data_IF_328637799047
#
_entry.id   IF_328637799047
#
_cell.length_a   1.000
_cell.length_b   1.000
_cell.length_c   1.000
_cell.angle_alpha   90.00
_cell.angle_beta   90.00
_cell.angle_gamma   90.00
#
_symmetry.space_group_name_H-M   'P 1'
#
loop_
_entity.id
_entity.type
_entity.pdbx_description
1 polymer ?
#
# COMPACT_ATOMS: atom_id res chain seq x y z
N UNK A 1 6.39 5.69 9.88
CA UNK A 1 5.97 5.62 8.41
C UNK A 1 5.23 6.11 7.53
N UNK A 2 3.57 6.51 7.79
CA UNK A 2 3.03 7.32 6.83
C UNK A 2 3.41 8.74 6.43
N UNK A 3 3.65 9.51 7.08
CA UNK A 3 4.27 10.59 6.65
C UNK A 3 5.27 10.56 5.87
N UNK A 4 7.00 9.76 6.04
CA UNK A 4 7.64 9.49 5.07
C UNK A 4 7.12 8.68 3.92
N UNK A 5 6.42 7.66 3.72
CA UNK A 5 5.43 7.44 2.64
C UNK A 5 5.22 8.39 1.78
N UNK A 6 3.99 9.72 2.56
CA UNK A 6 3.73 10.71 1.42
C UNK A 6 4.51 11.49 1.26
N UNK A 7 5.45 11.75 2.09
CA UNK A 7 6.79 12.43 1.57
C UNK A 7 7.26 12.05 0.65
N UNK A 8 7.65 10.85 0.39
CA UNK A 8 8.07 10.04 -0.87
C UNK A 8 7.46 10.82 -2.26
N UNK A 9 5.73 9.86 -1.97
CA UNK A 9 5.25 10.25 -2.93
C UNK A 9 4.85 11.27 -3.53
N UNK A 10 5.02 12.71 -3.03
CA UNK A 10 5.13 13.97 -3.06
C UNK A 10 6.01 14.60 -3.80
N UNK A 11 7.80 13.90 -2.98
CA UNK A 11 9.23 14.27 -3.51
C UNK A 11 9.78 14.00 -4.97
N UNK A 12 9.28 12.58 -5.56
CA UNK A 12 9.28 11.96 -6.94
C UNK A 12 8.16 12.57 -7.70
N UNK A 13 6.73 13.02 -7.40
CA UNK A 13 5.71 13.24 -8.28
C UNK A 13 6.21 15.06 -8.77
N UNK A 14 5.89 14.88 -10.10
CA UNK A 14 6.02 16.46 -10.86
C UNK A 14 4.85 17.10 -10.85
N UNK A 15 3.84 16.51 -10.70
CA UNK A 15 2.25 17.21 -10.02
C UNK A 15 1.81 16.76 -8.95
N UNK A 16 1.12 17.65 -8.70
CA UNK A 16 0.09 17.51 -7.21
C UNK A 16 -0.66 16.07 -7.07
N UNK A 17 -0.82 15.40 -6.73
CA UNK A 17 -1.39 14.26 -5.80
C UNK A 17 -2.29 14.47 -4.79
N UNK A 18 -3.34 13.47 -5.48
CA UNK A 18 -4.75 13.69 -4.16
C UNK A 18 -4.49 12.50 -3.26
N UNK A 19 -4.11 12.64 -2.07
CA UNK A 19 -3.49 11.77 -1.27
C UNK A 19 -4.33 12.06 0.19
N UNK A 20 -5.35 10.67 -0.15
CA UNK A 20 -6.17 10.58 1.53
C UNK A 20 -5.71 9.47 1.94
N UNK A 21 -5.45 9.81 3.47
CA UNK A 21 -5.37 8.42 4.45
C UNK A 21 -6.58 7.92 5.01
N UNK A 22 -6.54 6.73 4.88
CA UNK A 22 -7.54 5.67 5.54
C UNK A 22 -7.52 5.68 6.99
N UNK A 23 -8.03 6.60 7.88
CA UNK A 23 -8.42 6.24 9.18
C UNK A 23 -9.47 5.70 9.47
N UNK A 24 -8.98 4.57 10.36
CA UNK A 24 -9.69 3.65 10.68
C UNK A 24 -11.29 4.19 11.41
N UNK A 25 -10.75 5.15 12.79
CA UNK A 25 -11.48 5.75 13.68
C UNK A 25 -12.60 6.16 12.49
N UNK A 26 -12.37 6.80 11.69
CA UNK A 26 -13.00 8.09 11.13
C UNK A 26 -13.76 7.32 10.43
N UNK A 27 -13.67 6.54 9.56
CA UNK A 27 -14.03 5.24 8.63
C UNK A 27 -15.47 4.51 9.63
N UNK A 28 -14.89 4.29 10.88
CA UNK A 28 -16.03 3.54 11.79
C UNK A 28 -17.09 4.60 12.26
N UNK A 29 -16.51 6.31 12.60
CA UNK A 29 -17.39 7.08 13.16
C UNK A 29 -18.68 7.26 11.89
N UNK A 30 -18.22 7.28 10.65
CA UNK A 30 -18.88 7.40 9.69
C UNK A 30 -20.16 6.36 9.08
N UNK A 31 -20.07 5.21 10.19
CA UNK A 31 -20.49 3.83 10.08
C UNK A 31 -20.34 3.18 8.43
N UNK A 32 -18.82 3.28 8.30
CA UNK A 32 -18.48 2.73 6.93
C UNK A 32 -17.27 1.55 7.40
N UNK A 33 -17.09 1.36 8.51
CA UNK A 33 -16.65 -0.03 8.56
C UNK A 33 -17.10 0.04 10.09
N UNK A 34 -17.45 -1.01 10.41
CA UNK A 34 -17.83 -2.04 11.49
C UNK A 34 -17.15 -3.12 12.02
N UNK A 35 -16.33 -3.43 11.40
CA UNK A 35 -15.49 -4.78 11.90
C UNK A 35 -15.12 -5.14 12.84
N UNK A 36 -15.14 -5.81 13.40
CA UNK A 36 -14.41 -5.46 14.85
C UNK A 36 -12.53 -6.31 14.43
N UNK A 37 -11.99 -5.80 15.61
CA UNK A 37 -10.75 -6.25 15.43
C UNK A 37 -10.55 -7.17 16.02
N UNK A 38 -10.50 -8.72 15.28
CA UNK A 38 -10.23 -9.82 15.57
C UNK A 38 -9.41 -10.59 14.60
N UNK A 39 -8.63 -11.40 14.93
CA UNK A 39 -7.78 -11.98 13.93
C UNK A 39 -6.90 -11.31 12.71
N UNK A 40 -6.51 -9.70 12.97
CA UNK A 40 -6.18 -9.22 12.03
C UNK A 40 -5.02 -8.69 12.34
N UNK A 41 -3.76 -8.80 11.46
CA UNK A 41 -2.08 -8.12 11.67
C UNK A 41 -2.33 -6.60 12.04
N UNK A 42 -3.38 -5.95 11.51
CA UNK A 42 -3.36 -4.24 12.04
C UNK A 42 -5.03 -3.80 12.06
N UNK A 43 -5.46 -3.16 12.25
CA UNK A 43 -6.91 -2.51 12.67
C UNK A 43 -7.30 -1.43 11.29
N UNK A 44 -6.26 -1.66 10.20
CA UNK A 44 -6.47 -0.80 9.24
C UNK A 44 -5.95 -2.16 8.00
N UNK A 45 -6.31 -3.64 8.01
CA UNK A 45 -6.13 -4.37 7.51
C UNK A 45 -7.03 -4.39 5.96
N UNK A 46 -8.00 -4.17 6.23
CA UNK A 46 -9.34 -4.25 5.18
C UNK A 46 -9.83 -3.28 5.13
N UNK A 47 -9.37 -1.98 5.30
CA UNK A 47 -9.61 -0.57 4.69
C UNK A 47 -9.44 -0.40 3.70
N UNK A 48 -8.52 -0.84 3.49
CA UNK A 48 -8.24 -0.92 1.42
C UNK A 48 -8.91 -1.21 0.58
N UNK A 49 -9.73 -2.02 1.20
CA UNK A 49 -11.18 -2.14 0.21
C UNK A 49 -12.26 -1.79 -0.24
N UNK A 50 -12.11 -0.31 0.67
CA UNK A 50 -13.85 0.74 0.69
C UNK A 50 -12.95 1.52 -0.41
N UNK A 51 -12.04 1.05 -0.99
CA UNK A 51 -11.56 2.35 -1.61
C UNK A 51 -12.75 2.79 -2.97
N UNK A 52 -12.90 1.67 -3.48
CA UNK A 52 -14.53 1.57 -4.74
C UNK A 52 -15.56 2.36 -4.27
N UNK A 53 -16.07 2.06 -2.75
CA UNK A 53 -16.94 2.89 -2.76
C UNK A 53 -16.71 4.70 -2.07
N UNK A 54 -15.30 4.87 -1.43
CA UNK A 54 -14.55 5.90 -1.56
C UNK A 54 -15.09 6.81 -2.77
N UNK A 55 -14.34 5.90 -3.52
CA UNK A 55 -14.67 7.11 -4.96
C UNK A 55 -15.60 6.73 -5.62
N UNK A 56 -16.84 6.62 -5.03
CA UNK A 56 -17.93 6.36 -5.53
C UNK A 56 -18.01 5.98 -6.61
N UNK A 57 -17.36 4.88 -7.18
CA UNK A 57 -16.78 3.76 -7.74
C UNK A 57 -16.79 4.32 -9.08
N UNK A 58 -15.86 5.18 -9.18
CA UNK A 58 -15.33 6.32 -10.42
C UNK A 58 -13.79 6.55 -10.52
N UNK A 59 -13.47 6.52 -11.98
CA UNK A 59 -12.16 6.28 -12.24
C UNK A 59 -11.44 5.53 -11.68
N UNK A 60 -9.90 5.38 -11.54
CA UNK A 60 -8.73 4.67 -10.99
C UNK A 60 -8.45 5.35 -9.88
N UNK A 61 -7.85 4.55 -8.75
CA UNK A 61 -7.38 4.81 -7.64
C UNK A 61 -6.18 3.83 -7.55
N UNK A 62 -4.90 4.58 -6.60
CA UNK A 62 -3.97 3.57 -6.09
C UNK A 62 -4.42 3.71 -4.37
N UNK A 63 -3.99 2.06 -4.04
CA UNK A 63 -3.59 2.25 -2.43
C UNK A 63 -2.53 1.49 -2.29
N UNK A 64 -1.74 2.04 -1.16
CA UNK A 64 -0.50 1.53 -0.76
C UNK A 64 -0.17 1.32 0.78
N UNK A 65 0.06 0.59 0.91
CA UNK A 65 0.17 0.29 2.43
C UNK A 65 1.21 1.35 3.35
N UNK A 66 1.04 2.11 4.35
CA UNK A 66 2.05 2.63 5.14
C UNK A 66 3.63 2.85 4.82
N UNK A 67 3.84 1.90 4.71
CA UNK A 67 5.37 1.31 4.64
C UNK A 67 6.13 0.88 3.88
N UNK A 68 5.42 1.82 2.91
CA UNK A 68 6.30 2.13 1.46
C UNK A 68 7.16 3.28 1.62
N UNK A 69 8.24 3.00 0.96
CA UNK A 69 9.18 4.65 0.77
C UNK A 69 9.05 4.29 -0.73
N UNK A 70 8.79 5.48 -1.83
CA UNK A 70 9.08 5.53 -3.28
C UNK A 70 10.10 5.85 -3.72
N UNK A 71 10.81 5.51 -4.46
CA UNK A 71 12.13 6.06 -5.15
C UNK A 71 12.15 6.70 -6.50
N UNK A 72 11.04 6.60 -7.17
CA UNK A 72 10.65 7.10 -8.64
C UNK A 72 9.06 8.02 -8.73
N UNK A 73 8.90 8.46 -10.17
CA UNK A 73 7.73 9.26 -10.02
C UNK A 73 6.34 8.13 -10.36
N UNK A 74 5.43 8.51 -8.79
CA UNK A 74 4.08 7.55 -8.95
C UNK A 74 3.57 7.58 -10.51
N UNK A 75 3.72 8.21 -11.03
CA UNK A 75 2.95 8.41 -12.44
C UNK A 75 3.73 7.53 -13.78
N UNK A 76 4.68 7.06 -13.12
CA UNK A 76 5.00 6.15 -14.35
C UNK A 76 4.41 4.74 -13.83
N UNK A 77 4.13 4.39 -12.59
CA UNK A 77 3.38 3.07 -12.03
C UNK A 77 1.56 3.44 -12.80
N UNK A 78 1.05 4.71 -12.69
CA UNK A 78 0.08 4.96 -12.97
C UNK A 78 -0.67 5.09 -14.36
N UNK A 79 0.49 5.03 -15.33
CA UNK A 79 0.78 4.96 -16.27
C UNK A 79 0.50 3.80 -16.97
N UNK A 80 0.71 2.40 -16.04
CA UNK A 80 0.92 1.29 -16.36
C UNK A 80 -0.73 0.94 -16.05
N UNK A 81 -2.04 1.74 -15.73
CA UNK A 81 -3.44 1.40 -15.70
C UNK A 81 -3.81 0.67 -17.16
N UNK A 82 -4.72 -0.29 -17.31
CA UNK A 82 -5.58 -1.35 -17.99
C UNK A 82 -6.42 -1.47 -17.76
N UNK A 83 -7.70 -0.85 -18.63
CA UNK A 83 -9.29 -0.46 -19.00
C UNK A 83 -9.55 -1.92 -18.42
N UNK A 84 -9.25 -3.30 -19.02
CA UNK A 84 -9.64 -4.45 -18.95
C UNK A 84 -9.35 -5.43 -17.92
N UNK A 85 -8.81 -4.53 -16.73
CA UNK A 85 -8.24 -5.31 -15.22
C UNK A 85 -9.08 -4.85 -14.53
N UNK A 86 -9.32 -5.09 -13.42
CA UNK A 86 -10.10 -4.91 -12.32
C UNK A 86 -9.00 -4.15 -11.04
N UNK A 87 -7.88 -4.96 -11.17
CA UNK A 87 -6.88 -4.78 -10.18
C UNK A 87 -5.63 -5.19 -10.83
N UNK A 88 -4.65 -4.00 -10.68
CA UNK A 88 -3.39 -4.51 -11.13
C UNK A 88 -2.59 -4.04 -9.69
N UNK A 89 -1.26 -5.61 -9.88
CA UNK A 89 -0.84 -5.43 -8.24
C UNK A 89 0.79 -5.91 -8.87
N UNK A 90 1.81 -6.43 -7.82
CA UNK A 90 2.81 -6.77 -8.12
C UNK A 90 2.32 -8.67 -7.34
N UNK A 91 2.67 -9.73 -8.27
CA UNK A 91 2.27 -11.06 -8.27
C UNK A 91 3.43 -11.37 -7.28
N UNK A 92 3.63 -11.08 -6.34
CA UNK A 92 4.67 -11.87 -5.43
C UNK A 92 4.26 -13.25 -5.37
N UNK A 93 5.81 -14.20 -5.75
CA UNK A 93 5.75 -15.71 -5.45
C UNK A 93 6.53 -15.89 -3.82
N UNK A 94 5.48 -14.29 -3.09
CA UNK A 94 6.62 -14.60 -1.61
C UNK A 94 5.59 -15.87 -0.20
N UNK A 95 6.77 -16.60 -0.20
CA UNK A 95 6.68 -17.59 0.93
C UNK A 95 7.47 -16.94 2.01
N UNK A 96 6.33 -16.64 2.97
CA UNK A 96 7.39 -16.13 4.57
C UNK A 96 8.03 -17.35 5.00
N UNK A 97 9.23 -17.36 5.26
CA UNK A 97 9.86 -18.50 6.01
C UNK A 97 9.33 -18.80 7.66
N UNK A 98 9.21 -17.52 8.45
CA UNK A 98 9.26 -17.79 9.31
C UNK A 98 7.18 -17.69 9.51
N UNK A 99 7.21 -18.77 10.41
CA UNK A 99 5.37 -18.94 11.25
C UNK A 99 5.15 -17.20 11.53
N UNK A 100 6.02 -16.50 12.55
CA UNK A 100 5.92 -15.61 13.45
C UNK A 100 6.51 -14.03 12.91
N UNK A 101 5.63 -12.92 13.02
CA UNK A 101 6.16 -11.85 12.46
C UNK A 101 7.17 -11.06 13.88
N UNK A 102 8.03 -10.21 13.88
CA UNK A 102 8.79 -9.30 14.70
C UNK A 102 8.21 -8.84 15.99
N UNK A 103 6.74 -8.80 15.66
CA UNK A 103 5.86 -8.02 16.19
C UNK A 103 5.44 -9.06 17.48
N UNK A 104 5.78 -10.49 17.44
CA UNK A 104 5.56 -11.53 17.87
C UNK A 104 4.03 -12.09 17.10
N UNK A 105 3.46 -11.88 16.17
CA UNK A 105 2.05 -11.61 15.45
C UNK A 105 2.57 -12.91 14.92
N UNK A 106 1.41 -13.38 14.71
CA UNK A 106 0.80 -15.11 13.72
C UNK A 106 0.58 -14.38 12.52
N UNK A 107 2.15 -15.09 11.74
CA UNK A 107 2.35 -15.03 10.57
C UNK A 107 1.26 -15.82 9.53
N UNK A 108 -0.04 -15.49 9.24
CA UNK A 108 -0.95 -16.16 8.70
C UNK A 108 -0.10 -16.20 6.76
N UNK A 109 -0.09 -17.58 6.65
CA UNK A 109 0.47 -17.72 5.39
C UNK A 109 -0.94 -17.91 4.28
N UNK A 110 -1.12 -17.07 3.29
CA UNK A 110 -2.03 -16.80 2.61
C UNK A 110 -1.78 -17.52 0.90
N UNK A 111 -1.99 -17.65 0.06
CA UNK A 111 -1.83 -17.37 -1.24
C UNK A 111 -1.73 -16.12 -1.68
N UNK A 112 -1.38 -15.50 -2.35
CA UNK A 112 -1.45 -14.10 -3.28
C UNK A 112 -0.81 -12.76 -2.05
N UNK A 113 0.08 -13.50 -0.85
CA UNK A 113 0.67 -13.20 -0.51
C UNK A 113 1.46 -11.49 -0.55
N UNK A 114 0.83 -10.14 0.07
CA UNK A 114 1.57 -8.91 -0.27
C UNK A 114 0.94 -8.33 -1.70
N UNK A 115 0.15 -9.09 -2.42
CA UNK A 115 -0.79 -8.47 -3.45
C UNK A 115 -1.26 -7.70 -3.35
N UNK A 116 -2.00 -7.32 -2.44
CA UNK A 116 -2.52 -6.54 -1.56
C UNK A 116 -2.19 -4.64 -1.15
N UNK A 117 -0.80 -5.12 -0.78
CA UNK A 117 -0.05 -3.95 -0.06
C UNK A 117 0.06 -2.56 -1.26
N UNK A 118 -0.16 -2.61 -2.93
CA UNK A 118 -0.10 -1.59 -3.53
C UNK A 118 -0.90 -2.29 -4.49
N UNK A 119 -1.82 -1.59 -5.29
CA UNK A 119 -3.03 -2.03 -5.94
C UNK A 119 -2.92 -0.54 -6.52
N UNK A 120 -3.41 -0.72 -8.24
CA UNK A 120 -3.95 -0.05 -9.01
C UNK A 120 -5.78 -0.23 -9.22
N UNK A 121 -6.69 0.18 -9.03
CA UNK A 121 -8.05 -0.21 -8.68
C UNK A 121 -8.60 0.22 -9.73
N UNK A 122 -9.07 0.11 -10.66
CA UNK A 122 -10.18 0.40 -11.72
C UNK A 122 -11.79 0.61 -11.04
N UNK A 123 -12.33 1.34 -10.34
CA UNK A 123 -13.41 1.56 -9.57
C UNK A 123 -14.35 1.53 -10.53
N UNK A 124 -14.18 1.97 -11.91
CA UNK A 124 -15.54 1.30 -12.98
C UNK A 124 -15.73 -0.37 -13.63
N UNK A 125 -14.66 -1.00 -13.39
CA UNK A 125 -14.89 -2.23 -13.50
C UNK A 125 -16.04 -2.95 -12.69
N UNK A 126 -16.68 -3.43 -13.55
CA UNK A 126 -18.24 -4.62 -13.09
C UNK A 126 -17.89 -5.52 -11.86
N UNK A 127 -17.00 -6.05 -11.56
CA UNK A 127 -16.55 -6.69 -10.30
C UNK A 127 -16.03 -5.79 -9.33
N UNK A 128 -15.49 -4.69 -9.24
CA UNK A 128 -15.12 -3.96 -8.59
C UNK A 128 -16.24 -3.22 -8.00
N UNK A 129 -17.42 -2.97 -8.70
CA UNK A 129 -18.77 -2.38 -8.49
C UNK A 129 -19.53 -3.16 -7.55
N UNK A 130 -19.01 -4.36 -7.26
CA UNK A 130 -19.66 -5.09 -6.34
C UNK A 130 -19.03 -4.90 -5.23
N UNK A 131 -17.75 -5.00 -5.23
CA UNK A 131 -17.37 -4.64 -3.58
C UNK A 131 -17.87 -3.33 -2.61
N UNK A 132 -19.29 -3.97 -2.40
CA UNK A 132 -19.76 -3.06 -1.38
C UNK A 132 -19.04 -2.88 0.25
N UNK A 133 -20.07 -2.14 1.04
CA UNK A 133 -19.84 -2.11 2.80
C UNK A 133 -19.80 -3.46 3.21
N UNK A 134 -20.61 -3.91 3.08
CA UNK A 134 -21.11 -5.36 3.80
C UNK A 134 -20.02 -6.51 2.92
N UNK A 135 -19.54 -6.88 2.14
CA UNK A 135 -18.46 -7.71 1.61
C UNK A 135 -17.27 -7.00 2.18
N UNK A 136 -17.00 -5.83 2.37
CA UNK A 136 -15.16 -5.71 3.16
C UNK A 136 -15.52 -5.30 4.31
N UNK A 137 -16.96 -5.66 5.40
CA UNK A 137 -17.40 -5.72 6.75
C UNK A 137 -17.34 -7.44 7.30
N UNK A 138 -17.70 -8.26 6.34
CA UNK A 138 -18.28 -9.12 6.67
C UNK A 138 -17.23 -10.66 6.08
N UNK A 139 -16.87 -10.21 4.91
CA UNK A 139 -15.99 -11.24 4.13
C UNK A 139 -14.91 -11.82 4.87
N UNK A 140 -14.49 -12.77 4.57
CA UNK A 140 -13.20 -13.54 5.37
C UNK A 140 -12.14 -12.74 5.18
N UNK A 141 -10.82 -12.62 5.24
CA UNK A 141 -9.79 -11.55 5.61
C UNK A 141 -8.96 -12.00 4.18
N UNK A 142 -9.00 -13.96 3.69
CA UNK A 142 -8.28 -14.18 2.88
C UNK A 142 -9.67 -13.97 1.37
N UNK A 143 -10.44 -14.73 1.62
CA UNK A 143 -11.70 -13.91 0.44
C UNK A 143 -11.09 -12.86 0.04
N UNK A 144 -10.99 -11.82 0.77
CA UNK A 144 -10.69 -10.16 0.19
C UNK A 144 -8.86 -9.93 -0.54
N UNK A 145 -8.35 -10.38 0.80
CA UNK A 145 -7.05 -10.65 0.38
C UNK A 145 -6.30 -11.20 -0.93
N UNK A 146 -7.07 -12.40 -1.10
CA UNK A 146 -6.61 -13.09 -2.69
C UNK A 146 -7.14 -12.74 -3.72
N UNK A 147 -8.07 -11.48 -3.46
CA UNK A 147 -9.23 -11.37 -4.38
C UNK A 147 -10.08 -12.54 -5.24
N UNK A 148 -10.58 -13.50 -4.36
CA UNK A 148 -11.21 -14.75 -4.60
C UNK A 148 -12.57 -13.66 -4.81
N UNK A 149 -13.11 -12.45 -5.17
CA UNK A 149 -14.04 -11.79 -5.51
C UNK A 149 -13.44 -11.64 -7.18
N UNK A 150 -12.50 -12.03 -8.05
CA UNK A 150 -12.09 -11.38 -9.17
C UNK A 150 -11.74 -13.28 -9.80
N UNK A 151 -11.75 -12.96 -10.82
CA UNK A 151 -11.18 -14.00 -11.75
C UNK A 151 -9.98 -13.61 -11.90
N UNK A 152 -9.06 -14.46 -12.53
CA UNK A 152 -7.41 -14.47 -12.29
C UNK A 152 -7.08 -13.67 -13.43
N UNK A 153 -7.80 -13.17 -14.87
CA UNK A 153 -7.77 -12.73 -15.49
C UNK A 153 -8.08 -11.37 -15.88
N UNK A 154 -8.73 -10.96 -14.57
CA UNK A 154 -8.97 -9.25 -14.06
C UNK A 154 -8.33 -8.52 -13.26
N UNK A 155 -7.38 -9.75 -12.71
CA UNK A 155 -6.40 -9.08 -12.16
C UNK A 155 -4.41 -9.40 -13.08
N UNK A 156 -4.52 -7.89 -12.99
CA UNK A 156 -3.33 -7.41 -14.09
C UNK A 156 -1.68 -7.60 -12.82
N UNK A 157 -1.08 -7.49 -13.70
CA UNK A 157 0.55 -7.29 -13.03
C UNK A 157 1.37 -6.47 -13.33
N UNK A 158 1.90 -5.52 -12.35
CA UNK A 158 3.16 -4.66 -12.07
C UNK A 158 4.12 -5.32 -11.72
N UNK A 159 5.43 -4.60 -12.75
CA UNK A 159 6.86 -5.04 -12.41
C UNK A 159 7.07 -5.09 -10.82
N UNK A 160 7.66 -5.79 -10.53
CA UNK A 160 7.70 -6.32 -8.67
C UNK A 160 8.43 -5.00 -8.15
N UNK A 161 9.83 -3.45 -8.96
CA UNK A 161 10.44 -2.80 -8.58
C UNK A 161 9.09 -1.56 -7.83
N UNK A 162 7.98 -1.71 -8.41
CA UNK A 162 7.05 -0.86 -7.59
C UNK A 162 6.52 -1.38 -6.50
N UNK A 163 6.52 -3.27 -5.57
CA UNK A 163 6.35 -3.62 -4.79
C UNK A 163 7.83 -4.35 -4.41
N UNK A 164 8.70 -3.34 -4.50
CA UNK A 164 10.18 -4.40 -3.50
C UNK A 164 9.98 -4.77 -2.46
N UNK A 165 10.23 -5.88 -2.02
CA UNK A 165 9.85 -6.22 -0.04
C UNK A 165 11.46 -6.32 -0.05
N UNK A 166 11.71 -5.60 0.65
CA UNK A 166 12.99 -5.20 1.41
C UNK A 166 13.27 -6.53 2.21
N UNK A 167 15.02 -6.95 2.19
CA UNK A 167 14.86 -8.01 2.44
C UNK A 167 14.58 -9.42 1.95
N UNK A 168 14.10 -9.19 0.88
CA UNK A 168 13.59 -10.38 0.23
C UNK A 168 14.05 -10.66 -1.31
N UNK A 169 13.88 -9.37 -2.07
CA UNK A 169 14.33 -9.19 -3.15
C UNK A 169 15.94 -8.31 -3.21
N UNK A 170 16.71 -8.68 -4.21
CA UNK A 170 18.19 -8.41 -4.22
C UNK A 170 18.80 -8.00 -5.09
N UNK A 171 19.36 -6.83 -5.04
CA UNK A 171 19.94 -6.35 -6.30
C UNK A 171 21.35 -6.84 -6.85
N UNK A 172 22.05 -7.62 -5.81
CA UNK A 172 23.08 -8.15 -6.26
C UNK A 172 22.68 -9.40 -6.76
N UNK A 173 21.17 -9.97 -6.46
CA UNK A 173 20.89 -11.26 -7.11
C UNK A 173 20.37 -11.20 -8.78
N UNK A 174 20.46 -9.85 -9.05
CA UNK A 174 19.84 -9.83 -10.60
C UNK A 174 18.25 -9.65 -10.37
N UNK A 175 17.57 -9.22 -9.44
CA UNK A 175 16.35 -9.34 -9.26
C UNK A 175 15.63 -7.15 -10.02
N UNK A 176 17.01 -6.96 -10.39
CA UNK A 176 17.09 -5.30 -10.52
C UNK A 176 17.28 -4.17 -9.76
N UNK A 177 16.57 -3.45 -9.65
CA UNK A 177 16.37 -1.64 -8.74
C UNK A 177 14.88 -1.67 -8.77
N UNK A 178 14.76 -1.12 -6.74
CA UNK A 178 13.25 -0.87 -6.58
C UNK A 178 12.98 0.54 -6.79
N UNK A 179 11.94 1.03 -7.61
CA UNK A 179 10.96 2.04 -7.87
C UNK A 179 9.99 2.44 -6.41
N UNK A 180 9.62 1.13 -5.82
CA UNK A 180 9.28 1.42 -4.59
C UNK A 180 9.24 0.70 -3.27
N UNK A 181 10.11 0.47 -2.16
CA UNK A 181 10.45 -0.05 -0.98
C UNK A 181 9.54 -0.27 -0.12
N UNK A 182 8.90 -1.63 0.22
CA UNK A 182 8.05 -1.82 0.81
C UNK A 182 8.63 -3.18 2.04
N UNK A 183 8.62 -2.20 3.26
CA UNK A 183 9.11 -2.64 4.39
C UNK A 183 7.82 -3.30 5.40
N UNK A 184 7.85 -4.59 4.76
CA UNK A 184 6.49 -5.85 5.14
C UNK A 184 6.83 -6.23 6.18
N UNK A 185 8.29 -6.62 6.57
CA UNK A 185 8.98 -7.17 7.68
C UNK A 185 8.56 -6.48 8.90
N UNK A 186 8.92 -5.04 9.21
CA UNK A 186 9.23 -4.03 9.95
C UNK A 186 10.11 -3.23 8.97
N UNK A 187 9.81 -1.80 8.89
CA UNK A 187 10.66 -0.69 9.01
C UNK A 187 11.89 -0.63 9.64
N UNK A 188 12.63 0.36 9.17
CA UNK A 188 13.88 0.88 10.00
C UNK A 188 13.48 1.52 11.40
N UNK A 189 11.84 1.82 11.95
CA UNK A 189 11.97 2.37 12.99
C UNK A 189 11.76 0.63 14.47
N UNK A 190 11.49 -0.17 13.73
CA UNK A 190 11.61 -1.32 14.62
C UNK A 190 12.97 -2.13 14.58
N UNK A 191 13.79 -2.24 13.28
CA UNK A 191 14.46 -3.40 13.20
C UNK A 191 15.52 -2.97 12.30
N UNK A 192 17.01 -3.80 12.24
CA UNK A 192 17.84 -3.29 11.28
C UNK A 192 17.26 -3.73 9.68
N UNK A 193 17.65 -2.83 8.79
CA UNK A 193 17.22 -3.20 7.19
C UNK A 193 18.40 -2.96 6.29
N UNK A 194 18.19 -3.23 5.26
CA UNK A 194 19.21 -3.12 3.41
C UNK A 194 19.03 -1.57 3.63
N UNK A 195 17.95 -1.47 3.54
CA UNK A 195 17.54 0.27 3.02
C UNK A 195 17.09 1.40 4.36
N UNK A 196 17.79 0.82 5.37
CA UNK A 196 17.54 1.72 6.44
C UNK A 196 18.29 3.11 6.41
N UNK A 197 19.23 3.22 6.13
CA UNK A 197 19.48 4.42 5.63
C UNK A 197 19.10 5.47 4.58
N UNK A 198 18.33 4.58 3.75
CA UNK A 198 17.43 5.07 2.68
C UNK A 198 16.77 5.87 3.36
N UNK A 199 15.93 5.33 4.17
CA UNK A 199 14.16 5.60 4.86
C UNK A 199 14.95 6.70 5.93
N UNK A 200 15.98 6.66 6.69
CA UNK A 200 16.77 7.89 7.26
C UNK A 200 16.78 9.46 6.58
N UNK A 201 17.50 9.28 5.58
CA UNK A 201 17.81 10.16 4.70
C UNK A 201 16.09 10.84 4.36
N UNK A 202 15.03 10.38 3.92
CA UNK A 202 13.42 10.74 3.41
C UNK A 202 13.10 11.86 4.77
N UNK A 203 13.18 10.56 5.77
CA UNK A 203 12.78 11.09 6.79
C UNK A 203 13.67 12.49 7.54
N UNK A 204 14.73 12.71 7.18
CA UNK A 204 15.56 13.85 7.39
C UNK A 204 14.93 14.95 6.37
N UNK A 205 15.48 14.83 5.02
CA UNK A 205 14.65 15.70 4.26
C UNK A 205 13.16 16.75 4.62
N UNK A 206 11.94 15.41 4.64
CA UNK A 206 11.35 15.63 4.79
C UNK A 206 10.70 16.52 6.45
N UNK A 207 11.67 16.49 7.20
CA UNK A 207 12.30 17.63 8.36
C UNK A 207 12.40 18.67 8.20
N UNK A 208 13.24 18.94 7.01
CA UNK A 208 14.33 19.89 7.07
C UNK A 208 13.25 20.79 6.31
N UNK A 209 12.73 20.38 5.42
CA UNK A 209 11.43 21.07 4.36
C UNK A 209 10.02 21.58 5.24
N UNK A 210 9.78 20.67 6.29
CA UNK A 210 8.57 21.12 7.15
C UNK A 210 9.27 22.62 8.09
N UNK A 211 10.39 22.49 8.45
CA UNK A 211 10.73 23.39 9.03
C UNK A 211 11.01 24.82 8.65
N UNK A 212 12.04 24.64 7.23
CA UNK A 212 11.93 25.85 6.32
C UNK A 212 10.44 26.27 6.01
N UNK A 213 9.37 25.56 5.67
CA UNK A 213 7.82 25.92 5.53
C UNK A 213 7.59 26.74 6.31
N UNK A 214 7.76 26.38 8.06
CA UNK A 214 7.41 27.05 9.11
C UNK A 214 7.48 28.57 9.66
N UNK A 215 9.18 28.41 8.88
CA UNK A 215 9.94 29.54 9.18
C UNK A 215 9.69 30.70 7.85
N UNK A 216 9.28 30.60 6.99
CA UNK A 216 8.42 31.06 6.20
C UNK A 216 7.15 31.74 6.23
N UNK A 217 6.47 30.64 7.04
CA UNK A 217 5.16 31.57 7.23
C UNK A 217 5.32 32.42 8.30
N UNK A 218 6.02 32.43 9.65
CA UNK A 218 6.66 33.31 10.67
C UNK A 218 7.12 34.57 10.33
N UNK A 219 7.51 34.77 8.80
CA UNK A 219 7.69 36.04 8.61
C UNK A 219 7.10 36.93 7.66
N UNK A 220 5.93 36.53 7.33
CA UNK A 220 4.78 36.96 6.57
C UNK A 220 3.87 37.53 7.66
#
# INVERSE_FOLDING_TARGET
ASKVCEFSLRHHSKEDLDISLLKTPALKKKKLYWRPYKNQSTQFTYTRFLIPYLQKYKGWAMYCDNDFLFLNDVKELLSLQNNSKAVICVKHEYKPKEKIKMDNKKQTQFERKNWSSLMLINCEHPDVKDVDLSMVNEESGEYLHQFDWLNDEDIGSLPHSWNWLVNWYRTDKGDGHPDALHFTEGGPWIADSEYKQTWLNYKKLMEEENESKRTTTISR
#
